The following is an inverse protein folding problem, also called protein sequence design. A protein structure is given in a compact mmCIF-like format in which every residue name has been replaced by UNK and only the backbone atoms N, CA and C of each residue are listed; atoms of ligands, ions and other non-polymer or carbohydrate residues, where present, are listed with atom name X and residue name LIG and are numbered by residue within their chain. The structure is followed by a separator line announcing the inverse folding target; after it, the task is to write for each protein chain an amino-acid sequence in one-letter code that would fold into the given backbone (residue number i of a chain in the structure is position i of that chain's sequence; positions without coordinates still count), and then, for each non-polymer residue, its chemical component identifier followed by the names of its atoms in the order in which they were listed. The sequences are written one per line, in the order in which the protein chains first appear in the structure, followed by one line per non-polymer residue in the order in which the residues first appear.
data_IF_780624371563
#
_entry.id   IF_780624371563
#
_cell.length_a   1.000
_cell.length_b   1.000
_cell.length_c   1.000
_cell.angle_alpha   90.00
_cell.angle_beta   90.00
_cell.angle_gamma   90.00
#
_symmetry.space_group_name_H-M   'P 1'
#
loop_
_entity.id
_entity.type
_entity.pdbx_description
1 polymer ?
#
# COMPACT_ATOMS: atom_id res chain seq x y z
N UNK A 1 -12.64 15.28 3.33
CA UNK A 1 -12.75 13.79 2.97
C UNK A 1 -13.82 14.17 1.88
N UNK A 2 -14.22 12.70 0.64
CA UNK A 2 -14.97 12.91 0.40
C UNK A 2 -16.31 11.52 0.60
N UNK A 3 -17.60 12.15 0.67
CA UNK A 3 -18.32 10.47 0.48
C UNK A 3 -19.42 10.72 -0.24
N UNK A 4 -19.51 9.15 -0.79
CA UNK A 4 -20.81 8.69 -1.89
C UNK A 4 -22.14 9.60 -1.04
N UNK A 5 -22.49 9.77 -2.74
CA UNK A 5 -24.20 10.54 -2.17
C UNK A 5 -24.51 9.68 -3.53
N UNK A 6 -25.95 9.90 -3.73
CA UNK A 6 -26.61 9.34 -4.47
C UNK A 6 -27.93 10.19 -4.71
N UNK A 7 -28.55 10.41 -6.06
CA UNK A 7 -29.44 11.33 -6.61
C UNK A 7 -30.89 10.71 -7.44
N UNK A 8 -31.83 11.07 -7.28
CA UNK A 8 -32.08 10.36 -8.51
C UNK A 8 -32.93 11.25 -9.35
N UNK A 9 -32.52 11.00 -10.97
CA UNK A 9 -33.30 12.32 -11.52
C UNK A 9 -34.93 12.36 -11.90
N UNK A 10 -35.26 13.13 -12.40
CA UNK A 10 -36.77 13.65 -12.72
C UNK A 10 -36.80 12.51 -13.94
N UNK A 11 -36.33 11.62 -14.39
CA UNK A 11 -36.35 10.38 -15.15
C UNK A 11 -36.85 9.50 -14.37
N UNK A 12 -36.49 9.24 -13.19
CA UNK A 12 -36.16 7.90 -11.95
C UNK A 12 -34.76 6.91 -12.46
N UNK A 13 -33.42 8.21 -13.15
CA UNK A 13 -32.36 7.53 -13.04
C UNK A 13 -31.49 7.43 -11.54
N UNK A 14 -30.90 6.80 -11.51
CA UNK A 14 -30.23 6.81 -9.95
C UNK A 14 -28.82 7.22 -10.56
N UNK A 15 -28.25 8.50 -10.31
CA UNK A 15 -26.94 8.78 -10.15
C UNK A 15 -26.31 9.01 -8.87
N UNK A 16 -24.72 8.64 -8.73
CA UNK A 16 -23.92 8.32 -7.95
C UNK A 16 -22.66 9.73 -8.12
N UNK A 17 -22.89 10.34 -6.46
CA UNK A 17 -20.86 11.28 -6.88
C UNK A 17 -21.02 11.27 -5.63
N UNK A 18 -19.38 11.84 -5.99
CA UNK A 18 -18.71 12.30 -4.04
C UNK A 18 -18.56 13.51 -4.11
N UNK A 19 -19.15 13.99 -2.94
CA UNK A 19 -19.02 14.77 -2.45
C UNK A 19 -18.11 15.37 -1.25
N UNK A 20 -18.13 16.52 -1.22
CA UNK A 20 -17.13 16.74 0.34
C UNK A 20 -17.74 16.71 1.60
N UNK A 21 -17.55 16.31 2.52
CA UNK A 21 -18.28 16.39 4.21
C UNK A 21 -18.16 17.01 4.55
N UNK A 22 -17.27 18.50 4.21
CA UNK A 22 -17.54 19.82 4.88
C UNK A 22 -18.43 20.76 3.82
N UNK A 23 -18.83 20.27 2.23
CA UNK A 23 -19.10 21.30 1.86
C UNK A 23 -20.96 20.43 1.92
N UNK A 24 -21.67 19.22 2.36
CA UNK A 24 -22.42 18.49 3.28
C UNK A 24 -22.87 19.05 4.11
N UNK A 25 -22.04 19.28 5.10
CA UNK A 25 -21.99 19.90 6.50
C UNK A 25 -22.21 21.00 6.31
N UNK A 26 -22.35 21.74 5.26
CA UNK A 26 -22.21 23.65 5.52
C UNK A 26 -21.60 24.55 5.71
N UNK A 27 -20.08 23.69 6.36
CA UNK A 27 -18.81 24.47 6.43
C UNK A 27 -17.67 24.79 6.21
N UNK A 28 -18.85 25.69 4.96
CA UNK A 28 -17.69 26.56 4.14
C UNK A 28 -17.27 26.27 2.63
N UNK A 29 -17.23 24.83 2.87
CA UNK A 29 -16.43 24.02 1.98
C UNK A 29 -17.05 24.34 0.19
N UNK A 30 -16.32 25.11 -0.32
CA UNK A 30 -17.24 25.99 -1.68
C UNK A 30 -16.86 24.29 -3.20
N UNK A 31 -16.15 23.27 -2.42
CA UNK A 31 -15.79 21.92 -3.55
C UNK A 31 -17.37 21.42 -4.24
N UNK A 32 -17.02 21.39 -5.37
CA UNK A 32 -18.45 20.73 -6.26
C UNK A 32 -17.96 19.06 -5.89
N UNK A 33 -19.38 18.56 -6.58
CA UNK A 33 -19.64 16.97 -6.61
C UNK A 33 -19.26 16.53 -7.63
N UNK A 34 -18.16 15.59 -7.75
CA UNK A 34 -17.86 14.73 -8.85
C UNK A 34 -18.49 13.21 -9.05
N UNK A 35 -18.93 13.40 -10.48
CA UNK A 35 -19.34 11.66 -10.79
C UNK A 35 -18.63 10.55 -10.25
N UNK A 36 -19.09 9.97 -9.44
CA UNK A 36 -18.43 8.31 -8.81
C UNK A 36 -18.04 8.01 -10.22
N UNK A 37 -18.30 7.59 -11.26
CA UNK A 37 -18.36 6.28 -12.11
C UNK A 37 -17.02 7.12 -13.16
N UNK A 38 -17.08 8.72 -13.06
CA UNK A 38 -15.82 9.28 -13.76
C UNK A 38 -14.46 9.42 -12.87
N UNK A 39 -14.47 9.30 -11.62
CA UNK A 39 -13.41 9.05 -11.20
C UNK A 39 -13.19 8.42 -10.52
N UNK A 40 -13.96 6.57 -10.54
CA UNK A 40 -13.36 5.99 -10.65
C UNK A 40 -12.51 5.11 -11.79
N UNK A 41 -13.41 5.22 -12.59
CA UNK A 41 -12.69 4.73 -14.01
C UNK A 41 -11.39 5.60 -14.79
N UNK A 42 -11.43 6.48 -14.18
CA UNK A 42 -10.50 8.02 -14.78
C UNK A 42 -9.21 6.91 -13.43
N UNK A 43 -9.16 6.97 -12.17
CA UNK A 43 -8.51 6.16 -11.64
C UNK A 43 -8.07 4.85 -12.02
N UNK A 44 -9.14 4.37 -12.49
CA UNK A 44 -8.26 2.23 -12.90
C UNK A 44 -7.57 2.89 -14.00
N UNK A 45 -8.04 3.57 -15.28
CA UNK A 45 -7.49 3.86 -16.45
C UNK A 45 -5.91 4.47 -16.43
N UNK A 46 -5.62 5.01 -15.50
CA UNK A 46 -4.52 5.82 -15.49
C UNK A 46 -3.57 4.74 -14.26
N UNK A 47 -3.85 3.46 -13.26
CA UNK A 47 -3.50 3.09 -12.84
C UNK A 47 -2.82 2.03 -13.78
N UNK A 48 -3.73 1.30 -14.50
CA UNK A 48 -3.60 0.62 -15.72
C UNK A 48 -2.26 1.02 -16.30
N UNK A 49 -2.22 2.13 -17.44
CA UNK A 49 -1.45 2.69 -17.81
C UNK A 49 -0.20 3.25 -17.32
N UNK A 50 -0.41 3.34 -15.88
CA UNK A 50 1.33 3.60 -15.61
C UNK A 50 2.14 2.24 -14.31
N UNK A 51 1.28 1.83 -13.97
CA UNK A 51 1.36 0.55 -13.07
C UNK A 51 2.08 -0.81 -13.91
N UNK A 52 0.96 -0.99 -15.36
CA UNK A 52 1.10 -2.90 -15.86
C UNK A 52 2.10 -1.97 -16.90
N UNK A 53 2.81 -1.24 -17.28
CA UNK A 53 3.85 -1.13 -18.45
C UNK A 53 5.31 -1.98 -17.45
N UNK A 54 5.51 -3.12 -18.72
CA UNK A 54 6.74 -4.03 -18.53
C UNK A 54 8.19 -3.45 -17.52
N UNK A 55 8.36 -2.41 -18.00
CA UNK A 55 9.54 -1.56 -17.40
C UNK A 55 8.89 -0.74 -15.84
N UNK A 56 7.64 -0.87 -15.66
CA UNK A 56 7.46 -0.40 -14.38
C UNK A 56 7.08 -1.74 -13.37
N UNK A 57 6.43 -2.84 -14.06
CA UNK A 57 6.34 -3.85 -13.17
C UNK A 57 8.27 -4.41 -12.53
N UNK A 58 8.96 -4.46 -13.60
CA UNK A 58 10.31 -5.10 -13.42
C UNK A 58 10.74 -3.77 -12.10
N UNK A 59 10.77 -2.90 -12.25
CA UNK A 59 10.82 -1.74 -11.11
C UNK A 59 10.36 -1.96 -9.76
N UNK A 60 8.79 -1.88 -10.14
CA UNK A 60 7.95 -2.29 -8.70
C UNK A 60 8.37 -3.81 -8.39
N UNK A 61 9.11 -4.83 -9.08
CA UNK A 61 9.52 -6.01 -8.22
C UNK A 61 10.83 -6.08 -7.97
N UNK A 62 11.79 -5.01 -8.48
CA UNK A 62 13.02 -4.62 -8.07
C UNK A 62 13.10 -4.09 -6.52
N UNK A 63 11.80 -3.29 -6.34
CA UNK A 63 11.29 -2.34 -5.02
C UNK A 63 11.12 -3.49 -4.11
N UNK A 64 10.45 -4.12 -4.32
CA UNK A 64 10.20 -5.43 -3.24
C UNK A 64 11.12 -5.71 -3.01
N UNK A 65 11.54 -6.78 -3.88
CA UNK A 65 13.05 -7.34 -3.16
C UNK A 65 13.88 -6.67 -2.31
N UNK A 66 13.92 -5.28 -3.03
CA UNK A 66 15.19 -4.47 -2.18
C UNK A 66 14.47 -4.29 -0.48
N UNK A 67 12.98 -4.55 -0.53
CA UNK A 67 12.66 -4.14 0.68
C UNK A 67 12.44 -5.68 1.19
N UNK A 68 12.30 -6.74 1.10
CA UNK A 68 12.16 -8.55 0.95
C UNK A 68 14.01 -8.65 2.07
N UNK A 69 15.22 -7.93 1.49
CA UNK A 69 16.22 -7.89 1.68
C UNK A 69 16.92 -6.90 2.93
N UNK A 70 15.95 -5.51 2.99
CA UNK A 70 16.43 -4.43 3.79
C UNK A 70 15.56 -5.00 5.34
N UNK A 71 14.49 -5.64 5.64
CA UNK A 71 13.68 -5.89 6.81
C UNK A 71 14.51 -6.99 7.22
N UNK A 72 15.02 -7.34 6.95
CA UNK A 72 16.08 -8.91 7.76
C UNK A 72 16.53 -8.52 8.69
N UNK A 73 16.99 -7.29 9.03
CA UNK A 73 17.53 -7.13 10.42
C UNK A 73 17.32 -8.38 11.34
N UNK A 74 15.61 -8.35 11.88
CA UNK A 74 15.46 -8.78 12.56
C UNK A 74 15.73 -10.47 12.93
N UNK A 75 15.78 -11.38 11.84
CA UNK A 75 16.29 -12.63 11.93
C UNK A 75 18.03 -12.71 12.11
N UNK A 76 18.72 -11.78 11.84
CA UNK A 76 20.42 -11.93 11.88
C UNK A 76 20.45 -11.59 13.78
N UNK A 77 19.32 -10.72 14.24
CA UNK A 77 19.41 -10.38 15.58
C UNK A 77 19.25 -11.50 16.21
N UNK A 78 17.89 -12.11 15.98
CA UNK A 78 17.61 -13.23 17.23
C UNK A 78 18.79 -14.27 16.76
N UNK A 79 18.90 -14.92 15.62
CA UNK A 79 20.26 -15.62 15.43
C UNK A 79 21.43 -15.35 16.46
N UNK A 80 21.70 -13.66 16.24
CA UNK A 80 23.26 -13.80 17.47
C UNK A 80 22.30 -13.55 18.43
N UNK A 81 21.06 -13.49 19.05
CA UNK A 81 21.10 -14.01 20.35
C UNK A 81 21.05 -14.96 20.80
N UNK A 82 20.76 -16.22 19.96
CA UNK A 82 20.61 -17.50 20.20
C UNK A 82 22.14 -18.19 20.42
N UNK A 83 22.91 -17.55 19.48
CA UNK A 83 23.93 -18.30 19.06
C UNK A 83 25.25 -17.86 20.93
N UNK A 84 24.60 -16.38 21.34
CA UNK A 84 25.30 -15.93 22.67
C UNK A 84 24.48 -16.54 23.99
N UNK A 85 23.39 -16.74 23.39
CA UNK A 85 22.64 -17.47 24.92
C UNK A 85 23.26 -19.06 24.82
N UNK A 86 23.54 -19.78 23.82
CA UNK A 86 23.98 -20.94 23.25
C UNK A 86 25.79 -20.91 23.74
N UNK A 87 26.52 -19.80 23.48
CA UNK A 87 27.84 -19.52 24.00
C UNK A 87 27.80 -19.86 25.43
N UNK A 88 26.80 -18.89 26.05
CA UNK A 88 26.55 -19.04 27.51
C UNK A 88 26.25 -20.44 28.07
N UNK A 89 25.56 -21.38 28.05
CA UNK A 89 25.33 -22.72 28.61
C UNK A 89 26.46 -23.69 27.76
N UNK A 90 27.64 -23.30 27.29
CA UNK A 90 28.61 -23.54 26.84
C UNK A 90 29.50 -23.41 28.22
N UNK A 91 29.41 -21.90 28.16
CA UNK A 91 30.79 -21.66 29.52
C UNK A 91 30.21 -22.66 30.79
N UNK A 92 28.63 -22.12 30.96
CA UNK A 92 28.28 -22.94 32.36
C UNK A 92 28.89 -24.42 32.42
N UNK A 93 28.47 -25.06 31.47
CA UNK A 93 28.80 -26.59 31.53
C UNK A 93 29.90 -26.89 31.33
N UNK A 94 31.08 -25.81 31.18
CA UNK A 94 32.41 -26.06 31.48
C UNK A 94 32.68 -25.36 32.98
N UNK A 95 31.83 -24.63 33.32
CA UNK A 95 32.23 -24.37 34.61
C UNK A 95 31.66 -25.14 35.61
N UNK A 96 30.98 -26.49 35.08
CA UNK A 96 30.12 -26.93 36.32
C UNK A 96 31.49 -28.31 35.94
N UNK A 97 31.90 -28.48 34.84
CA UNK A 97 32.66 -29.64 34.96
C UNK A 97 33.99 -29.29 35.78
N UNK A 98 34.13 -27.81 35.62
CA UNK A 98 35.31 -27.60 36.60
C UNK A 98 35.02 -27.94 38.16
N UNK A 99 33.78 -28.37 38.38
CA UNK A 99 33.97 -28.10 39.92
C UNK A 99 33.04 -27.08 40.87
N UNK A 100 32.45 -25.85 39.61
CA UNK A 100 31.56 -25.33 40.00
C UNK A 100 29.85 -25.64 40.25
N UNK A 101 29.62 -25.76 41.31
CA UNK A 101 28.05 -26.47 41.21
C UNK A 101 27.83 -25.66 42.07
N UNK A 102 26.38 -24.28 42.11
CA UNK A 102 26.08 -23.82 43.15
C UNK A 102 24.48 -24.39 43.16
N UNK A 103 23.80 -23.88 44.02
CA UNK A 103 22.07 -23.92 43.08
C UNK A 103 21.76 -22.67 42.49
N UNK A 104 22.34 -21.70 42.50
CA UNK A 104 22.42 -20.77 41.39
C UNK A 104 22.75 -20.88 40.44
N UNK A 105 23.80 -21.77 39.99
CA UNK A 105 24.28 -22.05 38.87
C UNK A 105 23.44 -22.91 38.35
N UNK A 106 23.14 -23.82 38.85
CA UNK A 106 21.22 -24.19 38.57
C UNK A 106 20.28 -23.47 37.65
N UNK A 107 19.78 -22.69 38.77
CA UNK A 107 19.04 -21.67 38.29
C UNK A 107 19.28 -21.25 36.80
N UNK A 108 20.51 -20.50 37.17
CA UNK A 108 20.93 -19.62 35.54
C UNK A 108 20.79 -21.10 34.42
N UNK A 109 21.53 -21.79 34.72
CA UNK A 109 21.14 -22.87 33.55
C UNK A 109 19.99 -23.52 32.95
N UNK A 110 18.92 -23.22 33.79
CA UNK A 110 17.58 -23.82 33.48
C UNK A 110 17.35 -22.30 32.64
N UNK A 111 17.59 -21.13 33.27
CA UNK A 111 16.93 -20.00 32.71
C UNK A 111 17.74 -19.78 31.16
N UNK A 112 18.92 -20.01 30.73
CA UNK A 112 19.34 -20.23 29.47
C UNK A 112 19.31 -20.77 28.53
N UNK A 113 18.66 -22.36 28.79
CA UNK A 113 17.99 -23.09 28.55
C UNK A 113 16.44 -22.70 27.99
N UNK A 114 15.63 -22.55 28.70
CA UNK A 114 14.41 -21.90 28.25
C UNK A 114 14.46 -20.75 27.44
N UNK A 115 15.54 -19.59 27.72
CA UNK A 115 15.93 -18.46 26.96
C UNK A 115 16.06 -19.20 25.43
N UNK A 116 16.90 -20.21 25.62
CA UNK A 116 17.77 -20.48 24.10
C UNK A 116 16.24 -21.52 23.38
N UNK A 117 15.43 -22.24 23.89
CA UNK A 117 14.48 -22.66 23.25
C UNK A 117 13.07 -21.59 22.81
N UNK A 118 12.97 -20.72 23.85
CA UNK A 118 12.18 -19.69 23.48
C UNK A 118 12.61 -18.58 21.79
N UNK A 119 14.14 -18.50 22.02
CA UNK A 119 14.91 -17.74 20.88
C UNK A 119 15.22 -18.57 19.16
N UNK A 120 14.88 -20.16 19.12
CA UNK A 120 14.32 -20.99 18.22
C UNK A 120 13.16 -21.01 17.68
N UNK A 121 12.34 -20.95 18.76
CA UNK A 121 11.12 -20.53 18.14
C UNK A 121 10.71 -18.96 17.51
N UNK A 122 11.20 -18.46 18.37
CA UNK A 122 11.25 -16.77 17.71
C UNK A 122 11.62 -16.72 16.08
N UNK A 123 12.92 -17.19 16.32
CA UNK A 123 13.34 -17.50 14.61
C UNK A 123 12.83 -18.38 14.03
N UNK A 124 12.42 -19.37 14.05
CA UNK A 124 11.39 -20.00 13.42
C UNK A 124 9.90 -19.52 12.52
N UNK A 125 9.78 -18.53 13.63
CA UNK A 125 8.48 -17.92 13.38
C UNK A 125 8.60 -17.24 12.47
N UNK A 126 9.85 -16.60 12.69
CA UNK A 126 10.22 -15.16 11.69
C UNK A 126 10.71 -15.54 10.08
N UNK A 127 11.28 -16.60 10.35
CA UNK A 127 11.31 -17.34 9.40
C UNK A 127 9.99 -17.80 8.12
N UNK A 128 9.29 -18.22 9.09
CA UNK A 128 7.96 -18.88 8.21
C UNK A 128 6.98 -17.61 8.09
N UNK A 129 7.17 -16.59 8.94
CA UNK A 129 5.97 -14.89 8.38
C UNK A 129 6.81 -14.42 7.23
N UNK A 130 7.71 -14.94 6.62
CA UNK A 130 8.32 -13.90 5.61
C UNK A 130 9.06 -14.95 4.19
N UNK A 131 7.74 -15.04 3.62
CA UNK A 131 7.64 -15.68 2.05
C UNK A 131 8.54 -15.11 1.27
N UNK A 132 9.94 -15.83 0.65
CA UNK A 132 10.41 -14.78 -0.44
C UNK A 132 9.95 -15.26 -1.69
N UNK A 133 9.47 -14.13 -2.27
CA UNK A 133 9.00 -14.36 -3.80
C UNK A 133 10.22 -14.01 -4.09
N UNK A 134 10.53 -14.78 -5.45
CA UNK A 134 11.63 -14.41 -6.66
C UNK A 134 10.86 -13.30 -7.62
N UNK A 135 11.92 -12.48 -8.26
CA UNK A 135 11.51 -11.62 -9.38
C UNK A 135 10.31 -11.97 -10.43
N UNK A 136 11.03 -13.32 -10.64
CA UNK A 136 9.55 -14.05 -11.42
C UNK A 136 8.38 -14.04 -11.20
N UNK A 137 8.00 -14.45 -10.01
CA UNK A 137 7.18 -14.80 -9.25
C UNK A 137 6.20 -13.28 -8.91
N UNK A 138 6.85 -12.23 -8.60
CA UNK A 138 6.24 -10.87 -8.58
C UNK A 138 6.10 -10.53 -9.66
N UNK A 139 6.98 -9.79 -10.91
CA UNK A 139 6.65 -10.19 -12.11
C UNK A 139 5.52 -10.56 -12.88
N UNK A 140 4.79 -11.97 -12.62
CA UNK A 140 3.93 -12.79 -13.11
C UNK A 140 2.46 -12.27 -12.43
N UNK A 141 2.58 -12.40 -11.01
CA UNK A 141 1.05 -12.28 -10.46
C UNK A 141 0.66 -10.36 -10.57
N UNK A 142 1.85 -9.46 -10.57
CA UNK A 142 1.60 -8.07 -11.80
C UNK A 142 0.87 -8.33 -12.95
N UNK A 143 1.76 -9.32 -13.61
CA UNK A 143 1.61 -9.47 -14.86
C UNK A 143 0.10 -9.82 -14.85
N UNK A 144 -0.46 -10.50 -14.27
CA UNK A 144 -2.16 -11.06 -14.52
C UNK A 144 -3.41 -10.10 -14.36
N UNK A 145 -2.94 -8.58 -14.04
CA UNK A 145 -3.80 -7.36 -13.76
C UNK A 145 -3.90 -7.08 -15.60
N UNK A 146 -3.01 -7.20 -16.14
CA UNK A 146 -3.01 -6.34 -17.50
C UNK A 146 -4.19 -6.58 -18.33
N UNK A 147 -4.80 -8.30 -18.06
CA UNK A 147 -5.87 -8.58 -18.69
C UNK A 147 -6.79 -8.80 -18.22
N UNK A 148 -7.92 -7.73 -18.61
CA UNK A 148 -9.19 -7.50 -17.88
C UNK A 148 -9.94 -6.31 -18.66
N UNK A 149 -11.10 -6.09 -18.26
CA UNK A 149 -11.78 -5.45 -18.98
C UNK A 149 -11.98 -4.07 -17.99
N UNK A 150 -11.66 -2.71 -18.24
CA UNK A 150 -11.58 -1.51 -17.37
C UNK A 150 -13.04 -1.41 -17.20
N UNK A 151 -14.21 -1.67 -18.08
CA UNK A 151 -15.64 -1.55 -17.91
C UNK A 151 -15.90 -2.38 -16.81
N UNK A 152 -15.62 -3.48 -16.66
CA UNK A 152 -15.94 -4.69 -15.66
C UNK A 152 -15.83 -3.72 -13.99
N UNK A 153 -16.91 -3.40 -12.86
CA UNK A 153 -16.76 -3.30 -12.23
C UNK A 153 -15.46 -4.41 -10.98
N UNK A 154 -15.63 -5.22 -11.19
CA UNK A 154 -14.94 -6.33 -10.47
C UNK A 154 -13.23 -6.11 -10.63
N UNK A 155 -12.98 -6.17 -12.57
CA UNK A 155 -11.70 -5.36 -12.32
C UNK A 155 -11.27 -4.32 -12.18
N UNK A 156 -11.96 -3.18 -12.04
CA UNK A 156 -12.02 -1.71 -11.34
C UNK A 156 -11.73 -1.87 -10.28
N UNK A 157 -12.14 -2.46 -9.30
CA UNK A 157 -12.44 -2.87 -8.03
C UNK A 157 -10.83 -3.70 -7.79
N UNK A 158 -10.41 -4.61 -8.28
CA UNK A 158 -9.17 -5.24 -8.07
C UNK A 158 -7.83 -4.30 -8.67
N UNK A 159 -8.15 -3.63 -9.58
CA UNK A 159 -7.25 -2.71 -9.88
C UNK A 159 -6.98 -1.72 -8.47
N UNK A 160 -8.21 -1.13 -8.28
CA UNK A 160 -7.90 0.07 -7.22
C UNK A 160 -7.44 -0.83 -5.77
N UNK A 161 -8.28 -1.89 -5.55
CA UNK A 161 -7.78 -2.84 -4.09
C UNK A 161 -6.23 -2.89 -3.69
N UNK A 162 -5.70 -3.28 -5.05
CA UNK A 162 -4.22 -3.88 -5.62
C UNK A 162 -3.25 -2.79 -5.18
N UNK A 163 -3.64 -1.57 -5.99
CA UNK A 163 -2.48 -0.95 -6.40
C UNK A 163 -2.51 0.70 -5.85
N UNK A 164 -3.99 0.96 -5.51
CA UNK A 164 -3.87 2.36 -5.27
C UNK A 164 -4.38 2.81 -3.91
N UNK A 165 -2.99 3.52 -2.64
CA UNK A 165 -3.16 3.83 -1.65
C UNK A 165 -4.20 4.81 -1.78
N UNK A 166 -4.19 6.12 -1.96
CA UNK A 166 -5.41 7.19 -2.10
C UNK A 166 -5.29 7.89 -3.14
N UNK A 167 -6.39 8.68 -3.14
CA UNK A 167 -6.85 9.44 -4.60
C UNK A 167 -7.01 10.84 -3.64
N UNK A 168 -6.84 11.93 -4.76
CA UNK A 168 -6.80 13.37 -3.63
C UNK A 168 -7.28 13.97 -4.53
N UNK A 169 -8.40 14.41 -4.54
CA UNK A 169 -9.29 15.44 -5.99
C UNK A 169 -9.04 17.27 -5.77
N UNK A 170 -8.36 17.95 -6.27
CA UNK A 170 -7.97 19.00 -6.37
C UNK A 170 -8.98 19.74 -7.16
N UNK A 171 -9.56 21.09 -7.13
CA UNK A 171 -9.95 21.93 -8.23
C UNK A 171 -9.44 21.63 -9.69
N UNK A 172 -8.47 21.50 -10.20
CA UNK A 172 -7.75 21.57 -11.35
C UNK A 172 -7.01 20.53 -11.33
N UNK A 173 -6.72 19.23 -10.11
CA UNK A 173 -5.90 18.12 -10.68
C UNK A 173 -6.01 16.77 -9.55
N UNK A 174 -6.10 16.07 -10.16
CA UNK A 174 -5.88 14.75 -9.64
C UNK A 174 -4.79 13.93 -9.17
N UNK A 175 -4.29 14.01 -7.70
CA UNK A 175 -3.32 12.82 -7.07
C UNK A 175 -3.75 11.68 -6.71
N UNK A 176 -3.07 10.44 -7.44
CA UNK A 176 -3.30 9.30 -7.39
C UNK A 176 -1.96 8.89 -6.39
N UNK A 177 -1.96 8.26 -5.09
CA UNK A 177 -0.60 7.49 -4.51
C UNK A 177 -0.98 6.06 -4.68
N UNK A 178 0.01 5.18 -5.07
CA UNK A 178 -0.02 4.12 -5.04
C UNK A 178 1.31 3.14 -4.26
N UNK A 179 0.29 1.57 -4.15
CA UNK A 179 0.82 1.46 -2.85
C UNK A 179 2.54 0.55 -2.76
N UNK A 180 2.88 1.12 -3.84
CA UNK A 180 4.54 0.84 -3.96
C UNK A 180 5.59 2.34 -3.70
N UNK A 181 6.30 1.88 -3.81
CA UNK A 181 7.96 3.36 -3.02
C UNK A 181 8.08 4.31 -4.38
N UNK A 182 7.61 5.24 -4.37
CA UNK A 182 7.31 6.27 -5.46
C UNK A 182 6.35 6.35 -6.44
N UNK A 183 5.37 5.75 -5.94
CA UNK A 183 3.88 5.37 -7.07
C UNK A 183 3.20 6.55 -6.91
N UNK A 184 3.55 8.21 -7.14
CA UNK A 184 3.15 9.24 -6.62
C UNK A 184 3.09 9.92 -8.26
N UNK A 185 1.56 9.97 -8.54
CA UNK A 185 1.07 10.57 -10.34
C UNK A 185 0.22 11.55 -10.07
N UNK A 186 0.21 12.93 -10.69
CA UNK A 186 -0.59 13.83 -10.45
C UNK A 186 -0.71 14.72 -11.55
N UNK A 187 -2.01 14.33 -11.92
CA UNK A 187 -2.77 14.32 -13.68
C UNK A 187 -4.00 15.86 -13.27
N UNK A 188 -3.41 16.73 -14.59
CA UNK A 188 -4.89 17.63 -14.41
C UNK A 188 -5.99 16.80 -14.67
N UNK A 189 -7.37 17.56 -13.81
CA UNK A 189 -8.25 17.91 -14.63
C UNK A 189 -8.93 17.67 -16.15
N UNK A 190 -8.16 18.73 -16.64
CA UNK A 190 -8.91 19.04 -18.14
C UNK A 190 -7.91 17.55 -18.78
N UNK A 191 -6.30 17.13 -18.82
CA UNK A 191 -5.61 16.56 -19.32
C UNK A 191 -6.88 14.98 -19.09
N UNK A 192 -7.44 14.75 -18.17
CA UNK A 192 -8.04 13.69 -17.81
C UNK A 192 -9.49 13.59 -18.78
N UNK A 193 -10.46 15.17 -18.72
CA UNK A 193 -11.38 15.11 -19.79
C UNK A 193 -10.75 15.19 -21.37
N UNK A 194 -9.72 15.67 -21.54
CA UNK A 194 -8.83 15.73 -22.57
C UNK A 194 -9.43 14.00 -23.00
N UNK A 195 -8.24 13.11 -22.69
CA UNK A 195 -8.15 12.20 -22.83
C UNK A 195 -9.36 10.83 -23.27
N UNK A 196 -10.38 11.35 -22.13
CA UNK A 196 -11.58 10.17 -21.79
C UNK A 196 -12.97 10.93 -22.19
N UNK A 197 -13.24 12.31 -22.48
CA UNK A 197 -14.04 12.67 -22.60
C UNK A 197 -14.77 13.13 -21.13
N UNK A 198 -15.59 13.97 -21.72
CA UNK A 198 -16.95 14.59 -19.76
C UNK A 198 -17.65 13.22 -19.52
N UNK A 199 -17.76 12.17 -20.72
CA UNK A 199 -18.95 11.02 -20.13
C UNK A 199 -17.58 9.65 -20.20
N UNK A 200 -16.65 9.83 -20.49
CA UNK A 200 -16.22 8.44 -20.48
C UNK A 200 -16.38 7.21 -21.28
N UNK A 201 -16.85 7.92 -22.01
CA UNK A 201 -17.67 6.71 -23.14
C UNK A 201 -16.21 6.26 -24.36
N UNK A 202 -15.52 4.72 -23.84
CA UNK A 202 -15.01 4.28 -24.85
C UNK A 202 -13.80 4.70 -25.08
N UNK A 203 -12.63 4.51 -24.73
CA UNK A 203 -11.45 4.84 -25.18
C UNK A 203 -10.61 4.19 -24.71
N UNK A 204 -9.68 3.62 -25.76
CA UNK A 204 -8.46 2.19 -25.87
C UNK A 204 -8.05 3.72 -25.18
N UNK A 205 -7.09 3.36 -24.38
CA UNK A 205 -5.59 3.78 -23.37
C UNK A 205 -4.88 4.45 -24.62
N UNK A 206 -4.39 6.13 -23.92
CA UNK A 206 -3.78 7.09 -24.90
C UNK A 206 -2.19 6.56 -24.59
N UNK A 207 -1.34 6.79 -25.65
CA UNK A 207 -0.01 6.74 -25.46
C UNK A 207 0.47 8.07 -25.05
N UNK A 208 0.94 7.76 -23.77
CA UNK A 208 1.60 8.93 -23.43
C UNK A 208 0.88 9.85 -22.28
N UNK A 209 0.93 10.07 -21.27
CA UNK A 209 0.81 11.30 -20.84
C UNK A 209 1.87 11.80 -20.34
N UNK A 210 2.66 12.69 -20.71
CA UNK A 210 3.94 13.20 -19.90
C UNK A 210 3.83 14.03 -18.30
N UNK A 211 4.25 13.34 -17.64
CA UNK A 211 4.68 14.03 -16.45
C UNK A 211 5.59 15.15 -16.19
N UNK A 212 5.10 16.58 -16.16
CA UNK A 212 5.92 17.16 -15.98
C UNK A 212 5.96 17.77 -13.77
N UNK A 213 7.22 18.13 -13.50
CA UNK A 213 7.22 18.49 -12.00
C UNK A 213 6.16 18.09 -10.69
N UNK A 214 6.80 17.43 -10.31
CA UNK A 214 6.62 17.01 -8.58
C UNK A 214 6.70 17.73 -7.86
N UNK A 215 5.95 18.71 -7.34
CA UNK A 215 6.05 19.53 -5.90
C UNK A 215 5.89 18.40 -4.60
N UNK A 216 6.63 17.92 -4.09
CA UNK A 216 6.43 17.59 -2.25
C UNK A 216 5.37 18.08 -1.60
N UNK A 217 4.35 17.20 -1.61
CA UNK A 217 3.11 17.36 -0.09
C UNK A 217 3.50 15.87 0.57
N UNK A 218 4.32 16.21 1.83
CA UNK A 218 4.10 15.11 2.38
C UNK A 218 2.60 15.24 3.43
N UNK A 219 1.42 14.16 3.37
CA UNK A 219 0.76 13.86 4.30
C UNK A 219 1.30 12.81 5.10
N UNK A 220 1.80 12.61 6.22
CA UNK A 220 1.88 11.09 6.64
C UNK A 220 0.06 10.51 6.98
N UNK A 221 -0.09 9.04 6.36
CA UNK A 221 -1.16 8.54 7.01
C UNK A 221 -0.99 7.34 6.61
N UNK A 222 -1.02 6.85 8.21
CA UNK A 222 -0.76 4.84 8.43
C UNK A 222 -1.99 4.19 8.06
N UNK A 223 -1.82 3.03 6.95
CA UNK A 223 -3.04 2.59 5.97
C UNK A 223 -2.67 1.39 7.34
N UNK A 224 -4.32 1.04 7.27
CA UNK A 224 -5.23 -0.01 7.38
C UNK A 224 -5.70 -1.07 6.45
N UNK A 225 -5.59 -2.17 6.45
CA UNK A 225 -5.54 -3.28 4.97
C UNK A 225 -7.13 -3.82 4.96
N UNK A 226 -8.07 -2.94 5.48
CA UNK A 226 -9.53 -3.32 5.72
C UNK A 226 -10.55 -2.79 4.82
N UNK A 227 -10.22 -1.52 4.52
CA UNK A 227 -11.32 -0.35 4.75
C UNK A 227 -11.59 -0.02 2.84
N UNK A 228 -13.28 -0.13 2.54
CA UNK A 228 -13.92 -0.39 1.79
C UNK A 228 -13.75 1.06 0.30
N UNK A 229 -13.56 0.73 -0.54
CA UNK A 229 -13.17 1.93 -1.85
C UNK A 229 -13.65 3.44 -1.80
N UNK A 230 -14.56 3.81 -0.61
CA UNK A 230 -14.73 4.56 -0.44
C UNK A 230 -13.81 5.57 0.68
N UNK A 231 -13.05 4.05 1.30
CA UNK A 231 -12.43 5.53 1.92
C UNK A 231 -11.00 5.63 1.63
N UNK A 232 -10.55 5.38 -0.23
CA UNK A 232 -9.24 5.71 -0.62
C UNK A 232 -9.54 7.33 -1.43
N UNK A 233 -10.34 7.94 -1.19
CA UNK A 233 -10.43 9.03 -2.07
C UNK A 233 -10.79 10.42 -1.02
N UNK A 234 -9.76 10.85 -0.62
CA UNK A 234 -9.73 11.93 -0.06
C UNK A 234 -9.59 13.52 -0.53
N UNK A 235 -9.58 14.64 -0.03
CA UNK A 235 -9.78 15.40 -0.19
C UNK A 235 -8.08 16.32 0.29
N UNK A 236 -6.83 16.98 -0.30
CA UNK A 236 -6.29 17.94 0.31
C UNK A 236 -6.90 19.01 0.05
N UNK A 237 -7.33 19.93 1.22
CA UNK A 237 -7.48 21.21 0.75
C UNK A 237 -6.63 21.96 1.34
N UNK A 238 -5.79 23.26 0.61
CA UNK A 238 -5.31 23.96 0.82
C UNK A 238 -5.69 25.02 1.57
N UNK A 239 -6.61 25.05 2.59
CA UNK A 239 -6.73 26.22 3.38
C UNK A 239 -6.01 25.37 5.08
N UNK A 240 -5.51 25.99 5.71
CA UNK A 240 -5.68 25.59 6.89
C UNK A 240 -6.99 26.05 7.97
N UNK A 241 -7.59 24.98 8.75
CA UNK A 241 -9.20 25.26 8.88
C UNK A 241 -9.95 24.57 7.88
N UNK A 242 -10.06 23.29 8.89
CA UNK A 242 -11.53 22.32 8.49
C UNK A 242 -11.11 21.01 9.64
#
# INVERSE_FOLDING_TARGET
MMIGESGTSHTGDKHYYYKCAGAKRKLGCKKKSVKKDFIERAAVILTVNRVLRDEEISRIADSILALQNSEDATIPALKKQLADTERGIENMLNAIQQGVLTSSTKERLEALEKQRDNLKIAVLQAELQKPKYTKEQIVSWIGQFKYGDVNSREYQKRIIDTFVNSLYLFDDRLVITYNFKGGTETITLKDVEAAYGSDLKAVSPPQTLRTDMVQRVFCYVTAHPSLLFLDKIRLCSYYNYC
#
